data_IF_220013633991
#
_entry.id   IF_220013633991
#
_cell.length_a   1.000
_cell.length_b   1.000
_cell.length_c   1.000
_cell.angle_alpha   90.00
_cell.angle_beta   90.00
_cell.angle_gamma   90.00
#
_symmetry.space_group_name_H-M   'P 1'
#
loop_
_entity.id
_entity.type
_entity.pdbx_description
1 polymer ?
#
# COMPACT_ATOMS: atom_id res chain seq x y z
N UNK A 1 -8.42 15.46 -9.37
CA UNK A 1 -9.58 15.29 -8.88
C UNK A 1 -10.71 14.50 -9.00
N UNK A 2 -11.92 13.77 -8.76
CA UNK A 2 -12.90 12.75 -9.34
C UNK A 2 -13.95 12.92 -8.79
N UNK A 3 -14.47 13.95 -9.89
CA UNK A 3 -15.59 14.67 -9.94
C UNK A 3 -16.97 13.34 -9.36
N UNK A 4 -16.89 12.09 -9.90
CA UNK A 4 -17.70 11.27 -9.54
C UNK A 4 -17.82 10.73 -8.16
N UNK A 5 -16.27 11.16 -7.63
CA UNK A 5 -15.75 9.81 -6.46
C UNK A 5 -16.60 10.51 -5.19
N UNK A 6 -17.15 9.70 -4.49
CA UNK A 6 -17.78 10.12 -2.51
C UNK A 6 -16.37 11.10 -2.33
N UNK A 7 -17.05 12.50 -1.59
CA UNK A 7 -15.82 12.97 -1.00
C UNK A 7 -15.26 12.87 0.51
N UNK A 8 -14.41 13.24 0.49
CA UNK A 8 -13.27 12.42 1.52
C UNK A 8 -14.16 12.50 2.82
N UNK A 9 -15.04 13.31 2.86
CA UNK A 9 -16.03 12.85 4.29
C UNK A 9 -16.78 12.05 4.15
N UNK A 10 -17.49 11.21 2.90
CA UNK A 10 -18.49 10.03 2.94
C UNK A 10 -17.60 9.00 3.23
N UNK A 11 -16.18 8.99 2.11
CA UNK A 11 -15.12 7.94 2.21
C UNK A 11 -15.07 7.44 3.39
N UNK A 12 -14.27 8.60 4.45
CA UNK A 12 -14.15 8.31 6.06
C UNK A 12 -15.40 7.94 6.66
N UNK A 13 -16.57 8.39 6.48
CA UNK A 13 -17.69 8.04 7.01
C UNK A 13 -17.95 6.64 6.65
N UNK A 14 -18.00 6.38 5.50
CA UNK A 14 -17.87 4.42 5.27
C UNK A 14 -16.97 3.70 6.16
N UNK A 15 -15.60 3.63 5.80
CA UNK A 15 -14.66 3.60 7.22
C UNK A 15 -14.90 3.29 8.46
N UNK A 16 -15.51 4.27 8.97
CA UNK A 16 -15.77 4.67 10.14
C UNK A 16 -17.51 3.85 10.63
N UNK A 17 -18.12 3.08 9.84
CA UNK A 17 -19.37 2.75 9.94
C UNK A 17 -18.97 1.32 9.81
N UNK A 18 -17.85 1.01 8.95
CA UNK A 18 -17.35 -0.70 9.16
C UNK A 18 -16.71 -0.87 10.70
N UNK A 19 -15.92 -0.14 10.99
CA UNK A 19 -15.11 -0.56 12.09
C UNK A 19 -15.97 -0.08 13.26
N UNK A 20 -16.83 0.56 12.94
CA UNK A 20 -18.15 0.03 13.88
C UNK A 20 -19.19 -0.90 14.29
N UNK A 21 -18.80 -1.65 13.16
CA UNK A 21 -19.64 -3.34 13.02
C UNK A 21 -18.32 -3.80 13.09
N UNK A 22 -17.42 -3.63 13.70
CA UNK A 22 -16.23 -4.87 13.55
C UNK A 22 -15.94 -5.30 12.27
N UNK A 23 -16.24 -4.51 11.27
CA UNK A 23 -15.44 -5.22 10.26
C UNK A 23 -13.85 -4.02 9.77
N UNK A 24 -12.42 -4.67 9.94
CA UNK A 24 -11.51 -4.14 9.69
C UNK A 24 -11.18 -3.63 7.88
N UNK A 25 -10.67 -2.54 7.89
CA UNK A 25 -10.54 -1.88 6.54
C UNK A 25 -8.70 -1.82 6.34
N UNK A 26 -8.47 -0.90 4.82
CA UNK A 26 -7.79 -0.63 4.61
C UNK A 26 -7.62 0.53 4.05
N UNK A 27 -6.90 1.83 4.64
CA UNK A 27 -6.65 2.80 2.98
C UNK A 27 -5.93 3.22 2.43
N UNK A 28 -6.35 3.93 1.36
CA UNK A 28 -5.23 4.34 0.42
C UNK A 28 -4.75 5.95 -0.10
N UNK A 29 -3.70 6.55 0.16
CA UNK A 29 -3.30 7.99 -0.19
C UNK A 29 -2.71 7.33 -1.92
N UNK A 30 -3.60 8.20 -3.14
CA UNK A 30 -3.11 8.43 -3.86
C UNK A 30 -1.96 9.64 -3.94
N UNK A 31 -1.00 9.50 -4.85
CA UNK A 31 0.00 10.41 -4.78
C UNK A 31 0.82 10.41 -5.54
N UNK A 32 1.59 11.74 -5.80
CA UNK A 32 2.74 12.38 -7.20
C UNK A 32 2.08 12.29 -8.27
N UNK A 33 0.49 13.14 -8.16
CA UNK A 33 -0.19 13.62 -9.16
C UNK A 33 0.23 15.59 -9.19
N UNK A 34 -1.19 15.91 -9.31
CA UNK A 34 -0.78 17.40 -9.04
C UNK A 34 -0.95 18.26 -7.28
N UNK A 35 -0.82 17.37 -6.64
CA UNK A 35 -1.14 17.33 -4.82
C UNK A 35 -0.02 18.30 -4.33
N UNK A 36 -0.37 19.15 -3.67
CA UNK A 36 0.92 19.53 -2.52
C UNK A 36 1.22 17.88 -1.55
N UNK A 37 2.23 18.84 -1.23
CA UNK A 37 2.79 17.93 0.07
C UNK A 37 1.96 18.31 1.62
N UNK A 38 1.41 19.26 1.15
CA UNK A 38 0.49 19.72 2.42
C UNK A 38 -1.33 18.76 2.11
N UNK A 39 -1.53 18.67 1.15
CA UNK A 39 -2.45 18.09 0.81
C UNK A 39 -2.29 16.27 1.03
N UNK A 40 -0.96 15.75 1.36
CA UNK A 40 -0.73 14.38 1.61
C UNK A 40 -0.90 14.18 2.89
N UNK A 41 -0.25 15.48 3.66
CA UNK A 41 -0.16 15.39 5.09
C UNK A 41 -1.74 15.74 5.73
N UNK A 42 -2.55 16.51 5.61
CA UNK A 42 -3.70 16.57 5.30
C UNK A 42 -4.84 14.75 5.75
N UNK A 43 -4.39 14.08 4.28
CA UNK A 43 -4.92 13.12 4.23
C UNK A 43 -4.16 11.98 5.63
N UNK A 44 -2.83 12.19 5.94
CA UNK A 44 -2.35 11.42 6.66
C UNK A 44 -3.41 12.02 7.95
N UNK A 45 -3.45 13.09 8.01
CA UNK A 45 -3.74 13.60 9.37
C UNK A 45 -5.37 13.12 10.06
N UNK A 46 -6.13 13.09 8.71
CA UNK A 46 -7.38 12.69 8.74
C UNK A 46 -7.43 11.01 9.25
N UNK A 47 -6.89 10.09 8.13
CA UNK A 47 -6.89 8.85 8.82
C UNK A 47 -6.55 8.43 9.69
N UNK A 48 -5.38 9.30 10.60
CA UNK A 48 -4.66 8.49 11.58
C UNK A 48 -5.71 9.51 12.75
N UNK A 49 -6.36 10.73 12.62
CA UNK A 49 -7.84 10.74 13.69
C UNK A 49 -8.85 10.32 13.75
N UNK A 50 -9.43 9.07 12.68
CA UNK A 50 -10.34 7.68 12.59
C UNK A 50 -9.77 7.09 12.70
N UNK A 51 -8.13 6.81 12.48
CA UNK A 51 -7.82 5.81 13.29
C UNK A 51 -7.88 5.60 14.93
N UNK A 52 -7.02 6.87 15.60
CA UNK A 52 -7.28 6.92 16.78
C UNK A 52 -8.68 6.89 17.55
N UNK A 53 -10.21 7.17 16.89
CA UNK A 53 -11.63 7.59 17.00
C UNK A 53 -11.97 5.60 16.90
N UNK A 54 -11.55 4.83 15.93
CA UNK A 54 -12.01 3.47 15.81
C UNK A 54 -10.86 2.04 15.67
N UNK A 55 -9.48 2.55 15.15
CA UNK A 55 -9.06 1.16 15.93
C UNK A 55 -8.73 0.18 14.65
N UNK A 56 -9.40 0.53 12.97
CA UNK A 56 -10.07 -0.65 12.72
C UNK A 56 -9.28 -0.69 11.16
N UNK A 57 -8.12 0.25 11.04
CA UNK A 57 -7.45 0.28 9.60
C UNK A 57 -6.45 -0.83 10.19
N UNK A 58 -5.87 -1.47 8.97
CA UNK A 58 -5.46 -2.55 8.89
C UNK A 58 -3.97 -2.15 8.43
N UNK A 59 -3.65 -1.20 7.45
CA UNK A 59 -2.60 -0.63 7.16
C UNK A 59 -2.72 0.79 5.94
N UNK A 60 -2.28 1.59 5.88
CA UNK A 60 -1.98 2.70 5.18
C UNK A 60 -1.25 2.43 3.74
N UNK A 61 -1.99 2.40 2.87
CA UNK A 61 -0.81 2.62 1.22
C UNK A 61 -0.77 3.14 -0.07
N UNK A 62 0.60 3.90 0.52
CA UNK A 62 0.66 4.55 -0.55
C UNK A 62 0.68 4.39 -1.81
N UNK A 63 -0.19 5.11 -2.94
CA UNK A 63 0.04 4.38 -4.14
C UNK A 63 0.23 5.80 -5.17
N UNK A 64 1.27 5.69 -5.61
CA UNK A 64 2.00 5.86 -6.58
C UNK A 64 1.14 6.27 -7.91
N UNK A 65 0.98 7.45 -8.42
CA UNK A 65 0.34 7.93 -9.42
C UNK A 65 1.31 7.51 -11.02
N UNK A 66 0.10 7.10 -12.11
CA UNK A 66 1.18 6.74 -13.41
C UNK A 66 0.30 7.68 -13.96
N UNK A 67 0.73 8.27 -14.98
CA UNK A 67 0.39 9.64 -15.73
C UNK A 67 -0.06 9.26 -17.00
N UNK A 68 0.80 7.98 -17.47
CA UNK A 68 0.16 7.44 -18.73
C UNK A 68 -1.23 6.78 -19.19
N UNK A 69 -1.74 7.16 -20.03
CA UNK A 69 -2.99 6.98 -20.27
C UNK A 69 -3.77 7.59 -19.58
N UNK A 70 -3.96 8.45 -18.85
CA UNK A 70 -4.76 9.73 -17.94
C UNK A 70 -5.04 10.68 -18.33
N UNK A 71 -5.72 11.37 -18.29
CA UNK A 71 -6.19 12.92 -18.85
C UNK A 71 -5.25 13.89 -17.82
N UNK A 72 -5.18 13.38 -16.62
CA UNK A 72 -4.68 14.40 -15.82
C UNK A 72 -3.22 14.34 -16.20
N UNK A 73 -2.75 13.87 -17.06
CA UNK A 73 -1.34 13.70 -17.45
C UNK A 73 -0.51 13.72 -15.90
N UNK A 74 0.68 14.05 -16.49
CA UNK A 74 2.16 14.41 -15.57
C UNK A 74 3.72 14.34 -15.56
N UNK A 75 4.38 13.98 -14.70
CA UNK A 75 5.15 13.25 -14.41
C UNK A 75 5.07 11.84 -13.43
N UNK A 76 6.72 11.18 -13.75
CA UNK A 76 6.35 10.41 -12.84
C UNK A 76 7.64 10.67 -11.27
N UNK A 77 7.30 10.62 -10.04
CA UNK A 77 7.71 10.89 -8.83
C UNK A 77 8.91 10.31 -8.90
N UNK A 78 9.89 11.34 -8.50
CA UNK A 78 11.18 9.93 -8.12
C UNK A 78 11.25 9.18 -7.16
N UNK A 79 12.00 8.43 -7.50
CA UNK A 79 12.68 6.89 -6.27
C UNK A 79 12.68 7.82 -4.81
N UNK A 80 13.26 9.06 -4.71
CA UNK A 80 13.41 9.64 -3.55
C UNK A 80 12.32 10.55 -2.99
N UNK A 81 11.27 10.69 -3.31
CA UNK A 81 9.93 11.04 -3.15
C UNK A 81 9.16 10.08 -2.55
N UNK A 82 9.19 8.87 -3.75
CA UNK A 82 8.48 7.61 -3.45
C UNK A 82 9.13 7.11 -1.89
N UNK A 83 10.08 6.93 -1.77
CA UNK A 83 10.46 6.52 -0.30
C UNK A 83 10.73 7.46 0.61
N UNK A 84 10.49 9.11 0.41
CA UNK A 84 10.31 9.95 1.28
C UNK A 84 8.56 9.49 1.79
N UNK A 85 7.69 9.70 0.87
CA UNK A 85 6.38 9.47 1.42
C UNK A 85 6.00 8.04 2.15
N UNK A 86 6.40 7.07 1.86
CA UNK A 86 6.66 5.56 2.89
C UNK A 86 7.43 5.95 4.62
N UNK A 87 8.13 6.75 4.01
CA UNK A 87 8.89 7.00 5.44
C UNK A 87 8.34 7.75 6.67
N UNK A 88 7.95 9.21 5.95
CA UNK A 88 6.95 10.21 6.50
C UNK A 88 5.72 9.53 6.62
N UNK A 89 5.32 8.44 6.48
CA UNK A 89 3.89 7.47 6.36
C UNK A 89 4.25 6.94 8.07
N UNK A 90 5.45 6.14 8.21
CA UNK A 90 5.48 5.56 9.03
C UNK A 90 5.76 6.73 10.36
N UNK A 91 6.28 7.29 10.25
CA UNK A 91 6.87 8.42 11.06
C UNK A 91 5.47 9.04 12.04
N UNK A 92 4.38 9.39 10.66
CA UNK A 92 3.40 10.44 11.05
C UNK A 92 2.28 9.49 11.38
N UNK A 93 1.92 8.23 10.59
CA UNK A 93 0.85 7.45 11.31
C UNK A 93 1.39 6.44 12.57
N UNK A 94 1.52 6.77 13.21
CA UNK A 94 1.89 6.08 14.70
C UNK A 94 0.71 5.43 15.17
N UNK A 95 0.07 5.46 15.03
CA UNK A 95 -1.27 4.63 15.12
C UNK A 95 -1.77 3.30 13.81
N UNK A 96 -1.30 3.31 12.96
CA UNK A 96 -1.25 2.09 11.93
C UNK A 96 0.12 1.24 12.14
N UNK A 97 -0.65 -0.35 12.46
CA UNK A 97 0.11 -1.12 12.48
C UNK A 97 0.92 -1.16 11.12
N UNK A 98 0.80 -1.25 10.20
CA UNK A 98 1.29 -1.69 9.12
C UNK A 98 0.99 -0.25 7.71
N UNK A 99 2.53 -0.41 6.89
CA UNK A 99 3.13 0.34 5.73
C UNK A 99 2.80 -0.62 4.68
N UNK A 100 1.98 -0.39 3.16
CA UNK A 100 2.56 -1.19 2.19
C UNK A 100 3.02 -0.75 1.28
N UNK A 101 4.14 -1.41 0.72
CA UNK A 101 4.63 -1.07 -0.70
C UNK A 101 4.58 -1.47 -1.54
N UNK A 102 3.44 -0.78 -2.47
CA UNK A 102 2.45 -1.36 -3.51
C UNK A 102 3.77 -1.79 -4.46
N UNK A 103 4.07 -2.97 -4.62
CA UNK A 103 5.68 -2.92 -5.63
C UNK A 103 4.93 -3.16 -7.22
N UNK A 104 3.96 -2.94 -7.62
CA UNK A 104 3.33 -2.86 -9.30
C UNK A 104 3.39 -1.44 -9.68
N UNK A 105 3.07 -0.74 -8.32
CA UNK A 105 3.08 0.93 -9.04
C UNK A 105 4.90 1.25 -8.67
N UNK A 106 5.69 0.83 -7.58
CA UNK A 106 6.91 0.96 -7.40
C UNK A 106 7.88 0.44 -8.05
N UNK A 107 8.01 -0.38 -8.18
CA UNK A 107 9.01 -1.01 -9.37
C UNK A 107 9.59 -1.92 -8.22
N UNK A 108 9.97 -3.33 -8.33
CA UNK A 108 10.60 -4.48 -7.31
C UNK A 108 11.88 -3.52 -6.81
N UNK A 109 12.64 -2.82 -7.54
CA UNK A 109 13.66 -2.05 -6.68
C UNK A 109 13.30 -1.05 -5.94
N UNK A 110 12.26 -0.36 -6.17
CA UNK A 110 11.71 0.60 -4.84
C UNK A 110 11.33 0.62 -3.59
N UNK A 111 10.76 -1.03 -4.08
CA UNK A 111 9.55 -1.76 -3.09
C UNK A 111 10.84 -2.45 -2.02
N UNK A 112 11.56 -2.70 -2.86
CA UNK A 112 12.78 -3.61 -2.20
C UNK A 112 13.57 -2.52 -0.80
N UNK A 113 13.85 -1.39 -1.52
CA UNK A 113 14.59 -0.09 -0.78
C UNK A 113 13.60 0.60 0.48
N UNK A 114 11.67 0.26 -0.13
CA UNK A 114 10.79 1.00 1.13
C UNK A 114 10.64 -0.14 2.15
N UNK A 115 11.43 -1.17 2.03
CA UNK A 115 11.44 -2.81 3.49
C UNK A 115 12.32 -1.62 4.39
N UNK A 116 12.93 -0.94 4.26
CA UNK A 116 13.98 -0.27 5.00
C UNK A 116 14.04 1.39 5.36
N UNK A 117 12.98 1.73 4.52
CA UNK A 117 12.08 3.41 4.57
C UNK A 117 10.66 3.24 5.43
N UNK A 118 10.33 1.94 6.13
CA UNK A 118 9.17 1.85 7.20
C UNK A 118 7.72 1.07 6.25
N UNK A 119 7.93 0.82 5.01
CA UNK A 119 7.03 -0.45 4.58
C UNK A 119 7.58 -1.45 5.58
N UNK A 120 6.87 -2.18 6.15
CA UNK A 120 6.56 -3.55 6.67
C UNK A 120 5.83 -5.04 5.55
N UNK A 121 4.99 -4.51 5.05
CA UNK A 121 3.85 -5.31 3.68
C UNK A 121 4.08 -4.55 2.29
N UNK A 122 4.96 -5.84 1.69
CA UNK A 122 4.93 -5.78 0.22
C UNK A 122 4.04 -6.61 -0.79
N UNK A 123 3.01 -6.10 -1.52
CA UNK A 123 1.86 -6.68 -2.01
C UNK A 123 1.71 -6.50 -3.37
N UNK A 124 0.92 -7.51 -4.27
CA UNK A 124 0.54 -7.02 -5.75
C UNK A 124 0.04 -7.90 -6.31
N UNK A 125 -1.15 -7.34 -7.14
CA UNK A 125 -1.59 -9.09 -8.02
C UNK A 125 -0.70 -8.92 -9.06
N UNK A 126 -0.02 -9.88 -9.36
CA UNK A 126 1.16 -10.03 -10.69
C UNK A 126 0.11 -10.21 -12.11
N UNK A 127 -0.13 -9.28 -12.65
CA UNK A 127 -0.51 -9.47 -14.13
C UNK A 127 -0.28 -10.97 -14.51
N UNK A 128 0.19 -11.82 -14.26
CA UNK A 128 0.73 -12.90 -14.75
C UNK A 128 -0.03 -13.77 -13.65
N UNK A 129 -0.48 -13.55 -12.79
CA UNK A 129 -1.30 -14.52 -11.56
C UNK A 129 -2.45 -14.37 -11.90
N UNK A 130 -3.23 -12.99 -12.44
CA UNK A 130 -4.49 -12.99 -12.93
C UNK A 130 -4.83 -14.01 -14.40
N UNK A 131 -3.44 -13.90 -15.29
CA UNK A 131 -3.92 -14.62 -16.30
C UNK A 131 -3.72 -16.10 -16.53
N UNK A 132 -3.01 -16.57 -15.45
CA UNK A 132 -2.44 -17.90 -14.62
C UNK A 132 -3.55 -18.80 -14.06
N UNK A 133 -4.41 -17.72 -13.31
CA UNK A 133 -5.43 -18.33 -12.89
C UNK A 133 -6.56 -18.90 -13.11
N UNK A 134 -7.08 -17.84 -14.33
CA UNK A 134 -7.88 -18.10 -15.81
C UNK A 134 -6.98 -19.32 -16.34
N UNK A 135 -5.71 -19.65 -16.52
CA UNK A 135 -5.10 -20.68 -17.35
C UNK A 135 -4.49 -22.04 -17.12
N UNK A 136 -5.27 -21.87 -15.25
CA UNK A 136 -4.77 -23.46 -14.55
C UNK A 136 -3.55 -23.42 -14.12
N UNK A 137 -2.54 -23.15 -14.55
CA UNK A 137 -1.01 -23.52 -14.56
C UNK A 137 -0.13 -23.22 -12.93
N UNK A 138 -0.31 -24.28 -11.87
CA UNK A 138 0.58 -23.70 -11.23
C UNK A 138 2.13 -23.50 -10.93
N UNK A 139 2.62 -23.52 -11.83
CA UNK A 139 4.28 -23.44 -12.07
C UNK A 139 4.48 -21.76 -11.94
N UNK A 140 3.56 -20.96 -12.93
CA UNK A 140 3.91 -19.32 -12.62
C UNK A 140 3.29 -18.56 -11.32
N UNK A 141 2.99 -19.29 -10.35
CA UNK A 141 2.20 -18.66 -9.21
C UNK A 141 3.53 -19.03 -7.96
N UNK A 142 4.48 -20.34 -8.47
CA UNK A 142 5.63 -20.22 -7.48
C UNK A 142 6.53 -19.26 -7.97
N UNK A 143 6.73 -18.92 -9.27
CA UNK A 143 7.93 -17.60 -9.55
C UNK A 143 7.82 -16.71 -9.17
N UNK A 144 6.18 -15.87 -8.72
CA UNK A 144 6.05 -14.51 -8.31
C UNK A 144 6.58 -14.43 -6.81
N UNK A 145 6.37 -16.05 -5.96
CA UNK A 145 6.30 -15.86 -4.60
C UNK A 145 7.94 -15.92 -4.22
N UNK A 146 8.15 -16.97 -5.19
CA UNK A 146 9.96 -17.30 -4.85
C UNK A 146 10.60 -15.53 -5.15
N UNK A 147 10.50 -14.71 -6.02
CA UNK A 147 10.88 -13.56 -6.55
C UNK A 147 10.19 -12.62 -4.72
N UNK A 148 9.21 -12.20 -4.34
CA UNK A 148 8.99 -11.57 -3.07
C UNK A 148 9.79 -12.29 -2.26
N UNK A 149 9.88 -13.44 -1.96
CA UNK A 149 10.81 -14.25 -0.46
C UNK A 149 12.19 -13.14 -0.96
N UNK A 150 12.54 -13.77 -1.97
CA UNK A 150 14.02 -13.45 -2.67
C UNK A 150 14.08 -11.60 -2.46
N UNK A 151 13.25 -10.99 -2.60
CA UNK A 151 13.07 -9.12 -2.91
C UNK A 151 13.23 -8.81 -1.46
N UNK A 152 12.57 -9.74 -0.70
CA UNK A 152 12.48 -9.21 1.12
C UNK A 152 14.03 -9.85 1.66
N UNK A 153 14.30 -10.77 1.55
CA UNK A 153 15.74 -11.16 1.99
C UNK A 153 17.30 -10.32 1.89
N UNK A 154 16.84 -9.81 0.17
CA UNK A 154 18.05 -9.28 -0.17
C UNK A 154 17.95 -7.71 0.32
N UNK A 155 16.50 -7.26 0.98
CA UNK A 155 16.26 -5.92 1.67
C UNK A 155 16.99 -6.17 3.33
N UNK A 156 17.76 -7.61 3.60
CA UNK A 156 18.03 -7.53 5.03
C UNK A 156 17.10 -7.87 6.01
N UNK A 157 15.61 -8.34 5.26
CA UNK A 157 14.29 -8.25 5.86
C UNK A 157 13.95 -10.35 6.32
N UNK A 158 12.81 -11.07 6.83
CA UNK A 158 12.60 -11.32 7.37
C UNK A 158 10.89 -12.02 6.58
N UNK A 159 11.15 -12.89 5.31
CA UNK A 159 10.06 -13.01 4.37
C UNK A 159 8.78 -13.77 5.50
N UNK A 160 8.15 -13.51 5.57
CA UNK A 160 6.68 -14.34 6.27
C UNK A 160 5.15 -13.73 5.48
N UNK A 161 4.63 -14.98 4.94
CA UNK A 161 3.24 -14.86 4.98
C UNK A 161 2.20 -15.18 5.11
N UNK A 162 1.42 -14.09 5.35
CA UNK A 162 0.32 -13.94 6.08
C UNK A 162 -1.53 -13.98 5.71
N UNK A 163 -2.13 -14.14 6.15
CA UNK A 163 -3.74 -13.78 5.87
C UNK A 163 -4.29 -12.43 5.99
N UNK A 164 -5.34 -12.48 5.54
CA UNK A 164 -5.83 -10.87 5.45
C UNK A 164 -6.10 -10.40 6.52
N UNK A 165 -5.59 -10.96 7.85
CA UNK A 165 -5.87 -10.13 9.29
C UNK A 165 -4.33 -10.17 9.54
N UNK A 166 -3.55 -9.90 8.82
CA UNK A 166 -2.44 -10.29 9.15
C UNK A 166 -1.50 -11.06 10.37
N UNK A 167 -2.26 -12.45 10.40
CA UNK A 167 -1.75 -13.17 11.12
C UNK A 167 -0.88 -14.02 10.24
N UNK A 168 0.91 -14.35 10.53
CA UNK A 168 1.67 -15.06 10.20
C UNK A 168 1.20 -16.66 9.92
N UNK A 169 0.97 -17.31 8.71
CA UNK A 169 1.11 -18.34 8.45
C UNK A 169 2.30 -19.21 8.25
N UNK A 170 3.15 -18.47 7.86
CA UNK A 170 4.90 -19.12 7.43
C UNK A 170 5.61 -18.03 7.48
N UNK A 171 6.80 -18.29 7.75
CA UNK A 171 8.21 -17.58 8.01
C UNK A 171 9.20 -18.15 6.88
N UNK A 172 9.59 -17.43 6.27
CA UNK A 172 10.86 -18.18 5.27
C UNK A 172 12.11 -17.71 5.83
N UNK A 173 13.06 -18.86 6.67
CA UNK A 173 14.22 -18.45 7.24
C UNK A 173 15.13 -18.65 5.58
#
# INVERSE_FOLDING_TARGET
IAPYKASAEEYLKIHREAHLLGIPTNITMLYGHIEDYRDRVEHMSRVRELQDETGGFQVFIPLKYHPEGTELGGELTSSVDDLKTIAVARLFLDNFDHIKAYWVTLGERVAQLALNYGADDIDGTILEERIVHAAGTKAALGHAKERLINLIRDAGKIPAERDTFYNIIKVYG
#
